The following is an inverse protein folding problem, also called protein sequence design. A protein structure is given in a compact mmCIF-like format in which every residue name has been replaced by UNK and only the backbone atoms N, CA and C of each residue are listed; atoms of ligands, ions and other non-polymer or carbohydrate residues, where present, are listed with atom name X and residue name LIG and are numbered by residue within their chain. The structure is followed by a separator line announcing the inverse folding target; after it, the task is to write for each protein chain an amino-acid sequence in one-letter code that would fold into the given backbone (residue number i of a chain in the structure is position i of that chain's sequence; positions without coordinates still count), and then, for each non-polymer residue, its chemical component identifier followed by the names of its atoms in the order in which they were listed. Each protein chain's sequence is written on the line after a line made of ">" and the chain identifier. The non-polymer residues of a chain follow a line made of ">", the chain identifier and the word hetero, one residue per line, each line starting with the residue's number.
data_IF_258449433764
#
_entry.id   IF_258449433764
#
_cell.length_a   1.000
_cell.length_b   1.000
_cell.length_c   1.000
_cell.angle_alpha   90.00
_cell.angle_beta   90.00
_cell.angle_gamma   90.00
#
_symmetry.space_group_name_H-M   'P 1'
#
loop_
_entity.id
_entity.type
_entity.pdbx_description
1 polymer ?
#
# COMPACT_ATOMS: atom_id res chain seq x y z
N UNK A 1 12.09 -4.74 -16.28
CA UNK A 1 11.36 -5.46 -15.93
C UNK A 1 11.63 -4.30 -14.45
N UNK A 2 11.34 -3.54 -14.04
CA UNK A 2 10.88 -2.90 -12.64
C UNK A 2 9.38 -3.39 -12.08
N UNK A 3 9.11 -4.18 -11.04
CA UNK A 3 8.00 -4.51 -10.57
C UNK A 3 7.77 -3.30 -9.49
N UNK A 4 6.47 -2.41 -10.47
CA UNK A 4 5.92 -1.42 -9.32
C UNK A 4 4.72 -1.90 -8.86
N UNK A 5 4.62 -1.61 -7.69
CA UNK A 5 3.54 -1.81 -7.31
C UNK A 5 2.25 -0.82 -7.01
N UNK A 6 1.32 -0.69 -6.94
CA UNK A 6 0.14 0.34 -6.96
C UNK A 6 -0.08 0.70 -5.48
N UNK A 7 0.34 2.14 -4.94
CA UNK A 7 -0.03 2.37 -3.60
C UNK A 7 -1.79 2.39 -3.72
N UNK A 8 -2.63 1.89 -2.86
CA UNK A 8 -4.56 2.20 -2.99
C UNK A 8 -4.91 3.12 -2.14
N UNK A 9 -3.90 3.99 -1.87
CA UNK A 9 -4.27 5.64 -1.27
C UNK A 9 -4.06 6.52 -2.60
N UNK A 10 -2.81 6.61 -3.19
CA UNK A 10 -2.37 7.57 -3.88
C UNK A 10 -2.51 6.89 -5.61
N UNK A 11 -2.66 6.16 -5.67
CA UNK A 11 -2.52 4.99 -7.01
C UNK A 11 -1.41 5.10 -7.85
N UNK A 12 0.25 5.60 -7.26
CA UNK A 12 1.16 6.12 -7.57
C UNK A 12 1.86 4.88 -7.70
N UNK A 13 2.47 4.18 -8.91
CA UNK A 13 3.81 3.27 -8.84
C UNK A 13 4.80 3.17 -7.52
N UNK A 14 4.65 2.18 -6.80
CA UNK A 14 5.90 2.53 -5.91
C UNK A 14 6.61 1.39 -6.03
N UNK A 15 7.99 1.53 -5.54
CA UNK A 15 8.80 0.50 -5.20
C UNK A 15 8.37 -0.63 -4.19
N UNK A 16 8.17 -1.65 -4.07
CA UNK A 16 8.05 -2.78 -3.21
C UNK A 16 9.30 -2.46 -2.50
N UNK A 17 10.12 -2.55 -2.76
CA UNK A 17 11.56 -2.85 -1.87
C UNK A 17 11.99 -1.53 -1.26
N UNK A 18 11.66 -0.50 -1.39
CA UNK A 18 12.01 0.77 -0.82
C UNK A 18 10.89 1.06 0.03
N UNK A 19 9.30 1.17 -0.27
CA UNK A 19 8.61 1.52 0.06
C UNK A 19 7.99 0.94 1.43
N UNK A 20 7.24 1.30 2.53
CA UNK A 20 6.60 0.73 3.50
C UNK A 20 5.28 -0.26 3.44
N UNK A 21 5.50 -1.58 3.96
CA UNK A 21 4.64 -2.30 3.43
C UNK A 21 3.89 -2.35 4.73
N UNK A 22 2.46 -3.05 4.74
CA UNK A 22 1.15 -3.67 5.54
C UNK A 22 0.65 -4.57 5.35
N UNK A 23 0.51 -5.56 5.96
CA UNK A 23 0.40 -6.69 5.82
C UNK A 23 -1.23 -6.63 6.34
N UNK A 24 -1.85 -6.93 5.77
CA UNK A 24 -3.74 -6.67 6.00
C UNK A 24 -4.67 -8.15 5.50
N UNK A 25 -5.31 -8.58 6.30
CA UNK A 25 -6.15 -10.26 5.61
C UNK A 25 -5.05 -11.11 5.19
N UNK A 26 -3.64 -11.15 5.28
CA UNK A 26 -3.08 -11.80 4.78
C UNK A 26 -2.40 -11.55 3.35
N UNK A 27 -2.69 -10.48 2.96
CA UNK A 27 -2.39 -9.53 1.63
C UNK A 27 -0.91 -8.62 2.12
N UNK A 28 -0.03 -8.80 1.19
CA UNK A 28 0.91 -7.13 1.42
C UNK A 28 0.22 -5.94 0.89
N UNK A 29 0.40 -5.01 1.33
CA UNK A 29 -0.29 -3.70 0.51
C UNK A 29 1.31 -2.92 0.59
N UNK A 30 1.90 -2.36 -0.42
CA UNK A 30 2.86 -1.36 -0.66
C UNK A 30 2.03 0.04 -0.57
N UNK A 31 3.03 1.30 0.50
CA UNK A 31 2.70 2.62 0.16
C UNK A 31 3.35 3.78 -0.35
N UNK A 32 3.32 4.56 -0.96
CA UNK A 32 4.38 5.67 -1.58
C UNK A 32 5.08 6.41 -0.23
N UNK A 33 4.21 6.09 1.06
CA UNK A 33 4.82 6.98 2.67
C UNK A 33 4.20 6.49 3.87
N UNK A 34 4.80 6.86 4.92
CA UNK A 34 4.36 6.46 5.89
C UNK A 34 2.69 6.44 6.18
N UNK A 35 2.37 7.93 5.26
CA UNK A 35 1.50 8.47 5.79
C UNK A 35 0.20 8.15 5.05
N UNK A 36 0.86 7.41 3.87
CA UNK A 36 -0.60 6.26 3.39
C UNK A 36 -1.34 5.23 3.88
N UNK A 37 0.24 4.37 4.96
CA UNK A 37 0.07 3.89 5.30
C UNK A 37 -0.65 3.73 6.69
N UNK A 38 -0.44 4.76 7.35
CA UNK A 38 -1.16 5.35 8.63
C UNK A 38 -2.88 5.68 8.12
N UNK A 39 -3.10 6.42 6.88
CA UNK A 39 -4.47 6.01 5.93
C UNK A 39 -5.42 4.88 6.30
N UNK A 40 -4.19 3.93 5.72
CA UNK A 40 -4.87 2.22 5.17
C UNK A 40 -5.29 2.03 6.46
N UNK A 41 -3.83 2.17 7.57
CA UNK A 41 -4.39 1.49 8.75
C UNK A 41 -5.88 2.19 9.59
N UNK A 42 -5.85 3.62 9.17
CA UNK A 42 -7.19 4.50 10.02
C UNK A 42 -8.55 3.13 8.95
N UNK A 43 -8.14 2.90 7.77
CA UNK A 43 -9.87 2.54 6.85
C UNK A 43 -9.24 1.11 6.05
N UNK A 44 -9.05 -0.12 6.68
CA UNK A 44 -8.16 -0.92 5.55
C UNK A 44 -9.02 -1.67 4.75
N UNK A 45 -10.17 -1.48 5.51
CA UNK A 45 -11.11 -2.21 4.78
C UNK A 45 -12.06 -1.80 3.38
N UNK A 46 -11.73 -0.21 3.62
CA UNK A 46 -12.80 0.72 2.57
C UNK A 46 -11.68 0.69 1.16
N UNK A 47 -10.30 0.39 1.71
CA UNK A 47 -8.69 0.67 1.21
C UNK A 47 -8.01 -0.33 0.50
N UNK A 48 -8.27 -1.40 1.02
CA UNK A 48 -8.27 -3.00 0.94
C UNK A 48 -9.28 -3.07 -0.43
N UNK A 49 -8.47 -3.23 -1.42
CA UNK A 49 -9.11 -3.38 -2.46
C UNK A 49 -9.99 -5.40 -2.67
N UNK A 50 -10.99 -5.33 -2.95
CA UNK A 50 -11.81 -6.71 -2.89
C UNK A 50 -11.29 -7.38 -3.64
#
# INVERSE_FOLDING_TARGET
>A
MTTTMQCPICQMDVDPQNAPSATYNGEEYHFCSEGCREKFLQDPAGHARP
#
